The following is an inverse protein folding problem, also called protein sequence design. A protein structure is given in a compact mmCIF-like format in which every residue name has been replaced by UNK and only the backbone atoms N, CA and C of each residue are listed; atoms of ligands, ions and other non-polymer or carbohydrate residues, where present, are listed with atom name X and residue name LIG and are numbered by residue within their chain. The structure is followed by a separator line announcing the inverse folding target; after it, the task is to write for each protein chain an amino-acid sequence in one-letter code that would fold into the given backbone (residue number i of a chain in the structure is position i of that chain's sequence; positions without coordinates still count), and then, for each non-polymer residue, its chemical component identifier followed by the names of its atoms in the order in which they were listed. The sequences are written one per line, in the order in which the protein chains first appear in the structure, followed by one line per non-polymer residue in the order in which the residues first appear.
data_IF_019173021030
#
_entry.id   IF_019173021030
#
_cell.length_a   1.000
_cell.length_b   1.000
_cell.length_c   1.000
_cell.angle_alpha   90.00
_cell.angle_beta   90.00
_cell.angle_gamma   90.00
#
_symmetry.space_group_name_H-M   'P 1'
#
loop_
_entity.id
_entity.type
_entity.pdbx_description
1 polymer ?
#
# COMPACT_ATOMS: atom_id res chain seq x y z
N UNK A 1 -19.28 72.70 -6.62
CA UNK A 1 -20.40 72.04 -7.00
C UNK A 1 -20.41 71.64 -8.04
N UNK A 2 -20.28 69.85 -8.07
CA UNK A 2 -19.65 69.32 -9.20
C UNK A 2 -20.06 67.85 -8.67
N UNK A 3 -20.94 67.18 -9.28
CA UNK A 3 -21.28 65.24 -8.92
C UNK A 3 -20.07 65.00 -9.47
N UNK A 4 -19.63 63.95 -8.89
CA UNK A 4 -18.87 62.64 -9.17
C UNK A 4 -19.75 61.63 -8.89
N UNK A 5 -20.19 60.82 -10.02
CA UNK A 5 -20.63 59.26 -10.77
C UNK A 5 -19.83 58.57 -9.78
N UNK A 6 -20.37 57.73 -9.16
CA UNK A 6 -20.17 56.48 -8.96
C UNK A 6 -19.83 55.40 -9.70
N UNK A 7 -18.68 54.55 -9.40
CA UNK A 7 -18.98 52.88 -9.48
C UNK A 7 -19.10 52.00 -10.01
N UNK A 8 -18.19 51.64 -11.43
CA UNK A 8 -18.83 50.64 -12.03
C UNK A 8 -18.14 49.22 -11.43
N UNK A 9 -18.77 48.28 -10.66
CA UNK A 9 -18.38 47.09 -10.39
C UNK A 9 -18.15 46.28 -11.62
N UNK A 10 -16.45 45.90 -11.16
CA UNK A 10 -16.11 45.00 -12.31
C UNK A 10 -16.73 43.51 -11.61
N UNK A 11 -18.14 42.52 -12.04
CA UNK A 11 -18.38 41.58 -11.83
C UNK A 11 -17.29 40.59 -12.50
N UNK A 12 -16.20 40.14 -11.56
CA UNK A 12 -15.26 39.23 -11.59
C UNK A 12 -16.05 37.64 -11.79
N UNK A 13 -15.79 36.94 -13.14
CA UNK A 13 -16.51 35.51 -13.06
C UNK A 13 -16.36 34.70 -11.60
N UNK A 14 -17.61 34.60 -11.28
CA UNK A 14 -17.92 33.19 -10.00
C UNK A 14 -17.32 31.73 -10.57
N UNK A 15 -16.02 31.71 -10.07
CA UNK A 15 -15.35 30.49 -9.92
C UNK A 15 -16.25 29.26 -9.46
N UNK A 16 -17.07 29.21 -10.68
CA UNK A 16 -18.27 27.99 -10.17
C UNK A 16 -17.34 26.76 -9.98
N UNK A 17 -17.38 26.32 -8.65
CA UNK A 17 -17.90 25.07 -7.73
C UNK A 17 -17.42 24.06 -7.83
N UNK A 18 -16.53 23.65 -8.65
CA UNK A 18 -15.36 22.79 -8.44
C UNK A 18 -15.25 22.42 -7.30
N UNK A 19 -15.73 22.36 -6.35
CA UNK A 19 -15.47 21.22 -5.41
C UNK A 19 -15.07 20.08 -5.93
N UNK A 20 -13.92 19.78 -5.80
CA UNK A 20 -13.14 18.87 -6.12
C UNK A 20 -13.79 17.71 -5.37
N UNK A 21 -14.14 16.46 -6.08
CA UNK A 21 -14.35 15.20 -5.27
C UNK A 21 -13.45 14.68 -4.11
N UNK A 22 -11.96 14.70 -4.03
CA UNK A 22 -11.24 14.91 -3.30
C UNK A 22 -11.56 15.33 -2.11
N UNK A 23 -12.54 16.17 -1.57
CA UNK A 23 -13.42 17.14 -0.39
C UNK A 23 -13.69 16.23 0.40
N UNK A 24 -14.73 15.31 -0.70
CA UNK A 24 -15.36 14.19 0.19
C UNK A 24 -14.96 13.20 1.24
N UNK A 25 -13.58 12.74 0.70
CA UNK A 25 -12.90 11.70 1.61
C UNK A 25 -11.68 12.43 1.98
N UNK A 26 -11.50 13.03 2.88
CA UNK A 26 -10.34 13.56 3.53
C UNK A 26 -10.64 12.32 4.77
N UNK A 27 -10.46 11.29 5.03
CA UNK A 27 -10.20 10.43 6.02
C UNK A 27 -9.76 11.12 7.50
N UNK A 28 -10.66 11.45 8.28
CA UNK A 28 -10.46 12.11 9.63
C UNK A 28 -10.28 10.78 10.50
N UNK A 29 -9.33 11.01 11.09
CA UNK A 29 -8.63 9.93 12.00
C UNK A 29 -10.27 9.09 13.18
N UNK A 30 -10.19 8.13 13.12
CA UNK A 30 -11.46 7.23 13.94
C UNK A 30 -11.66 7.86 15.05
N UNK A 31 -10.66 7.99 15.91
CA UNK A 31 -10.39 8.71 17.09
C UNK A 31 -10.28 10.56 17.12
N UNK A 32 -10.84 10.51 18.34
CA UNK A 32 -11.10 12.13 19.08
C UNK A 32 -9.44 12.51 18.96
N UNK A 33 -9.45 13.88 18.35
CA UNK A 33 -8.01 14.29 18.69
C UNK A 33 -7.02 14.22 19.94
N UNK A 34 -7.73 13.95 21.09
CA UNK A 34 -6.76 13.27 22.01
C UNK A 34 -7.38 12.65 22.96
N UNK A 35 -7.69 10.55 22.17
CA UNK A 35 -7.89 9.70 22.44
C UNK A 35 -7.45 8.44 21.55
N UNK A 36 -6.55 9.49 20.88
CA UNK A 36 -5.02 8.41 20.66
C UNK A 36 -4.52 7.41 21.53
N UNK A 37 -4.72 6.02 21.00
CA UNK A 37 -4.26 5.22 21.85
C UNK A 37 -2.68 5.35 22.33
N UNK A 38 -1.67 5.85 21.28
CA UNK A 38 -0.40 6.08 21.63
C UNK A 38 -0.03 6.86 20.46
N UNK A 39 0.58 7.94 20.72
CA UNK A 39 1.18 9.13 19.27
C UNK A 39 1.47 8.48 18.05
N UNK A 40 2.13 7.30 17.83
CA UNK A 40 2.67 6.64 16.82
C UNK A 40 1.32 6.56 15.85
N UNK A 41 0.00 6.63 16.24
CA UNK A 41 -1.38 6.33 15.05
C UNK A 41 -1.49 8.07 14.83
N UNK A 42 -1.01 9.16 15.22
CA UNK A 42 -0.75 10.71 14.59
C UNK A 42 0.17 10.29 13.40
N UNK A 43 1.41 10.25 13.57
CA UNK A 43 2.14 9.82 12.94
C UNK A 43 1.83 9.06 11.90
N UNK A 44 1.42 7.68 11.88
CA UNK A 44 0.45 6.84 10.63
C UNK A 44 -0.19 7.54 10.19
N UNK A 45 -0.57 8.26 10.65
CA UNK A 45 -2.37 8.82 9.62
C UNK A 45 -1.62 10.23 9.05
N UNK A 46 -0.69 10.27 9.16
CA UNK A 46 0.25 11.45 8.43
C UNK A 46 0.70 10.84 7.09
N UNK A 47 1.65 9.67 7.61
CA UNK A 47 1.95 8.95 6.39
C UNK A 47 1.11 8.24 5.21
N UNK A 48 0.00 7.83 5.87
CA UNK A 48 -1.02 7.39 4.98
C UNK A 48 -1.82 7.96 4.28
N UNK A 49 -1.99 9.55 4.58
CA UNK A 49 -2.68 10.15 3.73
C UNK A 49 -1.62 10.65 2.50
N UNK A 50 -0.35 10.53 2.71
CA UNK A 50 0.90 10.84 1.22
C UNK A 50 0.72 9.68 0.61
N UNK A 51 0.21 8.60 0.87
CA UNK A 51 0.50 7.31 0.04
C UNK A 51 -0.95 6.96 0.14
N UNK A 52 -1.92 7.96 -0.42
CA UNK A 52 -3.51 7.24 -0.76
C UNK A 52 -3.36 6.33 -2.00
N UNK A 53 -4.58 5.35 -2.05
CA UNK A 53 -4.68 4.81 -2.98
C UNK A 53 -5.76 5.76 -4.40
N UNK A 54 -6.11 6.41 -3.87
CA UNK A 54 -7.10 7.54 -4.70
C UNK A 54 -5.86 8.53 -5.19
N UNK A 55 -4.82 8.69 -4.72
CA UNK A 55 -4.03 9.76 -5.20
C UNK A 55 -3.06 9.31 -6.35
N UNK A 56 -3.19 8.20 -6.43
CA UNK A 56 -2.13 6.57 -7.06
C UNK A 56 -2.03 7.10 -8.57
N UNK A 57 -3.88 6.66 -9.37
CA UNK A 57 -3.29 6.94 -10.83
C UNK A 57 -3.35 8.47 -10.86
N UNK A 58 -3.46 9.41 -9.92
CA UNK A 58 -3.40 10.86 -10.73
C UNK A 58 -1.49 10.20 -10.33
N UNK A 59 -0.84 10.60 -9.64
CA UNK A 59 0.80 10.48 -8.92
C UNK A 59 1.49 9.77 -10.34
N UNK A 60 0.58 8.32 -10.80
CA UNK A 60 1.45 7.65 -12.22
C UNK A 60 1.34 8.42 -13.30
N UNK A 61 0.29 9.13 -13.70
CA UNK A 61 0.28 9.91 -15.26
C UNK A 61 0.99 11.30 -14.80
N UNK A 62 1.38 12.13 -13.82
CA UNK A 62 1.62 13.24 -13.60
C UNK A 62 2.83 13.45 -13.20
N UNK A 63 3.49 12.47 -12.61
CA UNK A 63 4.86 12.54 -12.13
C UNK A 63 5.97 11.96 -13.20
N UNK A 64 7.11 12.71 -13.85
CA UNK A 64 8.44 12.01 -14.90
C UNK A 64 8.55 10.98 -14.07
N UNK A 65 8.76 10.70 -12.73
CA UNK A 65 9.68 9.71 -11.75
C UNK A 65 8.86 8.55 -12.05
N UNK A 66 8.01 8.16 -12.50
CA UNK A 66 7.12 7.34 -12.67
C UNK A 66 7.48 6.18 -13.48
N UNK A 67 8.58 6.91 -14.27
CA UNK A 67 8.53 6.02 -15.35
C UNK A 67 10.21 5.57 -15.21
N UNK A 68 10.64 6.25 -14.22
CA UNK A 68 11.97 5.25 -13.49
C UNK A 68 11.89 4.39 -12.76
N UNK A 69 10.92 3.77 -12.41
CA UNK A 69 9.92 2.60 -11.84
C UNK A 69 10.09 1.71 -13.27
N UNK A 70 10.33 1.95 -14.27
CA UNK A 70 10.85 1.22 -15.27
C UNK A 70 12.29 0.86 -15.72
N UNK A 71 12.97 1.29 -14.96
CA UNK A 71 14.67 0.82 -14.45
C UNK A 71 15.02 0.22 -14.09
N UNK A 72 16.60 0.47 -13.67
CA UNK A 72 17.44 -0.58 -13.08
C UNK A 72 17.51 0.88 -11.44
N UNK A 73 17.55 1.79 -11.37
CA UNK A 73 17.59 2.06 -10.40
C UNK A 73 15.83 2.84 -9.74
N UNK A 74 15.19 1.69 -8.47
CA UNK A 74 14.14 2.04 -7.85
C UNK A 74 14.31 3.55 -6.91
N UNK A 75 15.25 3.22 -6.51
CA UNK A 75 15.76 4.06 -4.90
C UNK A 75 15.88 5.25 -5.25
N UNK A 76 16.65 5.80 -6.25
CA UNK A 76 16.72 7.71 -6.63
C UNK A 76 15.23 7.92 -6.85
N UNK A 77 14.29 7.09 -7.99
CA UNK A 77 13.06 7.25 -7.87
C UNK A 77 12.54 7.33 -6.60
N UNK A 78 12.48 6.64 -6.06
CA UNK A 78 12.08 7.02 -4.53
C UNK A 78 12.19 7.94 -3.65
N UNK A 79 13.42 8.09 -3.76
CA UNK A 79 14.06 9.35 -2.84
C UNK A 79 13.67 10.97 -3.24
N UNK A 80 13.48 11.04 -4.94
CA UNK A 80 13.03 12.20 -5.35
C UNK A 80 11.32 12.44 -4.76
N UNK A 81 10.47 11.59 -4.89
CA UNK A 81 8.96 11.66 -5.15
C UNK A 81 8.82 12.47 -3.82
N UNK A 82 7.66 13.36 -4.32
CA UNK A 82 6.91 14.42 -3.18
C UNK A 82 6.44 14.02 -2.15
N UNK A 83 5.68 12.95 -2.21
CA UNK A 83 5.48 11.66 -1.05
C UNK A 83 6.17 11.57 -0.03
N UNK A 84 7.60 10.70 -0.85
CA UNK A 84 8.52 10.51 0.04
C UNK A 84 9.26 11.67 0.77
N UNK A 85 9.52 12.82 0.16
CA UNK A 85 10.07 13.80 0.90
C UNK A 85 8.88 14.55 1.84
N UNK A 86 7.78 14.33 1.81
CA UNK A 86 6.85 14.73 2.93
C UNK A 86 6.97 13.84 4.20
N UNK A 87 7.18 12.43 3.58
CA UNK A 87 7.05 11.50 4.48
C UNK A 87 8.31 11.60 5.39
N UNK A 88 9.64 11.95 4.75
CA UNK A 88 10.51 12.62 5.90
C UNK A 88 10.36 13.40 6.70
N UNK A 89 9.76 14.71 5.73
CA UNK A 89 9.81 15.80 7.27
C UNK A 89 8.88 15.16 8.26
N UNK A 90 7.89 14.37 8.23
CA UNK A 90 7.16 13.74 8.92
C UNK A 90 7.63 12.97 10.09
N UNK A 91 8.50 12.28 9.32
CA UNK A 91 9.83 11.55 10.19
C UNK A 91 10.44 12.14 11.57
N UNK A 92 10.94 12.68 10.51
CA UNK A 92 12.04 13.94 11.03
C UNK A 92 11.65 14.82 12.58
N UNK A 93 10.18 15.25 12.41
CA UNK A 93 9.27 16.10 13.39
C UNK A 93 8.98 15.02 14.66
N UNK A 94 9.40 13.72 14.17
CA UNK A 94 8.82 12.59 15.15
C UNK A 94 9.71 11.21 15.41
N UNK A 95 10.98 11.48 15.41
CA UNK A 95 11.81 10.45 15.78
C UNK A 95 11.50 9.39 16.34
N UNK A 96 11.37 9.74 17.61
CA UNK A 96 10.95 8.53 18.61
C UNK A 96 9.65 7.63 18.68
N UNK A 97 9.08 7.99 17.71
CA UNK A 97 7.82 7.54 16.86
C UNK A 97 8.30 6.35 15.78
N UNK A 98 9.13 6.59 15.31
CA UNK A 98 9.76 5.74 14.23
C UNK A 98 9.58 4.27 14.02
N UNK A 99 9.91 3.46 15.28
CA UNK A 99 10.06 2.33 15.57
C UNK A 99 8.73 1.65 14.87
N UNK A 100 7.93 1.77 16.36
CA UNK A 100 6.51 2.01 16.56
C UNK A 100 5.61 2.13 15.01
N UNK A 101 6.40 2.75 14.33
CA UNK A 101 5.49 3.30 13.01
C UNK A 101 6.07 2.33 11.82
N UNK A 102 7.60 1.77 11.72
CA UNK A 102 7.87 0.93 11.26
C UNK A 102 7.04 -0.70 10.90
N UNK A 103 6.99 -1.11 12.43
CA UNK A 103 5.95 -2.21 13.15
C UNK A 103 4.52 -2.13 12.21
N UNK A 104 4.13 -1.22 12.80
CA UNK A 104 2.71 -0.54 11.97
C UNK A 104 2.49 -1.05 11.03
N UNK A 105 3.89 -0.32 9.65
CA UNK A 105 3.88 -0.85 8.19
C UNK A 105 4.46 -1.48 8.27
N UNK A 106 5.04 -2.22 8.27
CA UNK A 106 5.53 -3.95 8.40
C UNK A 106 3.75 -4.85 8.55
N UNK A 107 3.43 -5.14 9.72
CA UNK A 107 2.17 -5.06 9.60
C UNK A 107 0.99 -5.05 9.10
N UNK A 108 0.63 -3.91 8.11
CA UNK A 108 -0.26 -3.17 7.55
C UNK A 108 0.35 -3.81 5.91
N UNK A 109 1.80 -4.00 5.82
CA UNK A 109 2.04 -4.77 4.26
C UNK A 109 1.85 -6.63 3.99
N UNK A 110 2.15 -6.96 5.49
CA UNK A 110 1.92 -7.95 5.42
C UNK A 110 -0.33 -8.68 5.70
N UNK A 111 -0.65 -7.35 6.36
CA UNK A 111 -2.41 -8.11 6.07
C UNK A 111 -2.64 -7.84 4.68
N UNK A 112 -2.47 -6.55 3.80
CA UNK A 112 -2.54 -6.44 3.10
C UNK A 112 -2.16 -7.56 1.93
N UNK A 113 -0.63 -8.02 1.79
CA UNK A 113 0.02 -9.50 1.28
C UNK A 113 -1.24 -10.93 1.71
N UNK A 114 -1.57 -11.20 2.62
CA UNK A 114 -2.62 -11.92 3.25
C UNK A 114 -4.14 -12.03 2.46
N UNK A 115 -4.44 -10.59 2.54
CA UNK A 115 -5.52 -10.27 1.56
C UNK A 115 -5.65 -10.79 0.26
N UNK A 116 -4.38 -9.77 -0.50
CA UNK A 116 -4.60 -9.77 -1.97
C UNK A 116 -4.09 -11.67 -2.21
N UNK A 117 -3.62 -12.52 -1.38
CA UNK A 117 -3.35 -13.58 -1.28
C UNK A 117 -4.91 -14.32 -1.72
N UNK A 118 -6.04 -14.05 -0.67
CA UNK A 118 -6.93 -14.48 -0.69
C UNK A 118 -8.15 -14.12 -1.68
N UNK A 119 -7.82 -12.71 -2.22
CA UNK A 119 -8.69 -12.05 -3.19
C UNK A 119 -8.12 -12.27 -4.54
N UNK A 120 -6.58 -12.71 -4.53
CA UNK A 120 -6.60 -13.58 -6.21
C UNK A 120 -7.06 -14.84 -6.78
N UNK A 121 -6.77 -15.24 -5.45
CA UNK A 121 -7.65 -17.06 -5.38
C UNK A 121 -8.40 -17.01 -5.42
N UNK A 122 -9.66 -16.37 -4.81
CA UNK A 122 -10.90 -16.40 -5.02
C UNK A 122 -11.48 -15.65 -6.56
N UNK A 123 -10.96 -14.60 -6.96
CA UNK A 123 -10.90 -13.67 -8.03
C UNK A 123 -10.33 -14.34 -9.47
N UNK A 124 -9.56 -15.75 -9.29
CA UNK A 124 -9.38 -16.52 -10.34
C UNK A 124 -10.36 -18.03 -10.07
N UNK A 125 -10.31 -18.94 -9.22
CA UNK A 125 -10.84 -19.83 -8.88
C UNK A 125 -12.10 -19.93 -9.36
N UNK A 126 -13.12 -18.93 -8.22
CA UNK A 126 -14.57 -18.97 -8.74
C UNK A 126 -15.27 -18.66 -9.54
N UNK A 127 -14.56 -17.54 -10.45
CA UNK A 127 -15.36 -17.69 -12.07
C UNK A 127 -14.88 -18.88 -13.21
N UNK A 128 -13.63 -19.62 -12.68
CA UNK A 128 -13.14 -20.47 -13.48
C UNK A 128 -14.41 -21.45 -13.27
N UNK A 129 -14.26 -22.13 -11.80
CA UNK A 129 -15.23 -23.18 -11.30
C UNK A 129 -16.42 -23.00 -11.98
N UNK A 130 -17.45 -21.57 -11.87
CA UNK A 130 -18.56 -21.57 -12.46
C UNK A 130 -18.82 -21.75 -13.95
N UNK A 131 -17.63 -21.34 -14.55
CA UNK A 131 -17.41 -21.46 -16.20
C UNK A 131 -17.60 -23.08 -16.27
N UNK A 132 -16.42 -23.70 -15.60
CA UNK A 132 -16.44 -25.63 -16.26
C UNK A 132 -17.69 -26.30 -15.49
N UNK A 133 -18.36 -25.40 -14.45
CA UNK A 133 -19.09 -26.30 -13.93
C UNK A 133 -20.84 -26.10 -15.18
N UNK A 134 -20.52 -24.49 -15.17
CA UNK A 134 -22.10 -24.34 -16.34
C UNK A 134 -21.75 -25.36 -17.91
N UNK A 135 -20.05 -25.39 -18.23
CA UNK A 135 -19.77 -25.73 -19.64
C UNK A 135 -20.10 -27.48 -19.22
N UNK A 136 -20.03 -28.00 -18.35
CA UNK A 136 -20.16 -29.64 -18.05
C UNK A 136 -21.82 -29.89 -18.03
N UNK A 137 -23.01 -28.99 -17.74
CA UNK A 137 -24.23 -29.45 -17.23
C UNK A 137 -25.03 -28.67 -18.73
N UNK A 138 -24.60 -27.79 -19.12
CA UNK A 138 -25.27 -26.71 -20.48
C UNK A 138 -24.32 -26.08 -21.13
N UNK A 139 -23.33 -26.87 -22.34
CA UNK A 139 -22.72 -26.36 -23.31
C UNK A 139 -23.32 -25.86 -24.12
N UNK A 140 -24.28 -25.60 -25.16
CA UNK A 140 -25.30 -25.19 -25.80
C UNK A 140 -25.51 -23.44 -24.94
N UNK A 141 -26.16 -23.74 -24.05
CA UNK A 141 -26.53 -22.71 -23.43
C UNK A 141 -25.38 -21.66 -22.98
N UNK A 142 -24.42 -22.14 -22.86
CA UNK A 142 -23.00 -21.42 -22.21
C UNK A 142 -22.78 -20.64 -23.58
N UNK A 143 -22.21 -21.31 -24.88
CA UNK A 143 -22.08 -20.98 -26.30
C UNK A 143 -23.26 -19.67 -26.65
N UNK A 144 -24.19 -19.81 -26.37
CA UNK A 144 -25.13 -19.03 -26.74
C UNK A 144 -25.60 -18.12 -26.00
N UNK A 145 -25.49 -17.83 -24.38
CA UNK A 145 -25.05 -16.94 -23.65
C UNK A 145 -23.95 -15.71 -23.63
N UNK A 146 -22.89 -16.21 -24.29
CA UNK A 146 -21.86 -15.34 -24.61
C UNK A 146 -21.76 -14.80 -25.40
N UNK A 147 -22.24 -15.61 -26.38
CA UNK A 147 -22.97 -14.48 -27.99
C UNK A 147 -23.92 -13.05 -27.95
N UNK A 148 -25.09 -14.03 -27.21
CA UNK A 148 -25.85 -13.20 -27.10
C UNK A 148 -26.16 -11.88 -25.87
N UNK A 149 -25.11 -12.22 -24.87
CA UNK A 149 -24.48 -10.92 -24.19
C UNK A 149 -23.58 -10.82 -23.97
N UNK A 150 -22.43 -10.70 -24.44
CA UNK A 150 -20.98 -10.42 -24.88
C UNK A 150 -20.75 -9.24 -23.92
N UNK A 151 -21.81 -8.29 -24.27
CA UNK A 151 -21.18 -6.63 -23.57
C UNK A 151 -21.27 -7.37 -21.79
N UNK A 152 -22.32 -7.91 -21.46
CA UNK A 152 -22.69 -8.35 -19.99
C UNK A 152 -21.14 -8.84 -19.51
N UNK A 153 -20.40 -10.29 -20.45
CA UNK A 153 -19.72 -10.57 -20.02
C UNK A 153 -18.25 -9.85 -19.91
N UNK A 154 -18.29 -9.21 -20.82
CA UNK A 154 -17.07 -7.87 -21.15
C UNK A 154 -17.30 -7.06 -19.67
N UNK A 155 -18.44 -6.46 -19.50
CA UNK A 155 -18.57 -5.88 -17.96
C UNK A 155 -18.25 -6.70 -17.32
N UNK A 156 -18.61 -7.91 -16.77
CA UNK A 156 -18.28 -8.63 -15.98
C UNK A 156 -16.91 -8.63 -15.72
N UNK A 157 -16.22 -9.37 -17.06
CA UNK A 157 -14.31 -9.42 -16.55
C UNK A 157 -14.27 -7.90 -16.29
N UNK A 158 -14.54 -7.10 -16.45
CA UNK A 158 -14.04 -5.09 -16.36
C UNK A 158 -14.16 -5.39 -14.73
N UNK A 159 -14.95 -5.58 -14.26
CA UNK A 159 -15.11 -4.93 -13.10
C UNK A 159 -14.01 -6.16 -12.14
N UNK A 160 -14.11 -7.57 -12.65
CA UNK A 160 -13.35 -8.37 -11.64
C UNK A 160 -11.75 -7.56 -11.86
N UNK A 161 -11.65 -7.45 -13.14
CA UNK A 161 -10.45 -6.77 -13.33
C UNK A 161 -9.95 -5.61 -12.62
N UNK A 162 -10.92 -4.40 -12.75
CA UNK A 162 -10.87 -3.43 -11.73
C UNK A 162 -10.62 -3.71 -10.08
N UNK A 163 -11.34 -4.66 -9.34
CA UNK A 163 -11.50 -5.10 -8.18
C UNK A 163 -9.88 -5.89 -8.38
N UNK A 164 -9.48 -6.41 -8.84
CA UNK A 164 -8.04 -7.17 -8.05
C UNK A 164 -7.07 -6.00 -8.54
N UNK A 165 -7.27 -5.30 -9.65
CA UNK A 165 -6.09 -4.18 -9.55
C UNK A 165 -6.45 -3.03 -8.73
N UNK A 166 -7.40 -2.67 -7.69
CA UNK A 166 -7.82 -2.26 -6.60
C UNK A 166 -6.54 -2.86 -5.36
N UNK A 167 -6.77 -3.96 -5.70
CA UNK A 167 -6.06 -4.77 -4.21
C UNK A 167 -4.39 -4.92 -4.54
N UNK A 168 -4.14 -4.79 -6.13
CA UNK A 168 -3.09 -4.81 -5.99
C UNK A 168 -2.11 -3.93 -6.00
N UNK A 169 -2.63 -2.65 -6.19
CA UNK A 169 -2.39 -0.90 -6.25
C UNK A 169 -2.75 -0.64 -4.41
N UNK A 170 -3.47 -1.19 -3.57
CA UNK A 170 -3.33 -1.45 -2.22
C UNK A 170 -1.78 -2.16 -1.68
N UNK A 171 -1.81 -3.39 -1.74
CA UNK A 171 -0.37 -4.21 -1.49
C UNK A 171 0.59 -3.36 -2.16
N UNK A 172 0.88 -2.36 -3.07
CA UNK A 172 1.95 -1.69 -3.96
C UNK A 172 2.06 -0.63 -2.73
N UNK A 173 1.45 0.40 -2.44
CA UNK A 173 1.19 1.26 -1.93
C UNK A 173 1.51 1.03 -0.61
N UNK A 174 1.15 -0.02 0.26
CA UNK A 174 2.01 -0.61 1.64
C UNK A 174 3.26 -0.67 1.78
N UNK A 175 3.94 -1.69 0.64
CA UNK A 175 5.36 -1.93 0.44
C UNK A 175 6.04 -0.57 0.02
N UNK A 176 5.46 0.58 -0.80
CA UNK A 176 5.94 1.62 -0.79
C UNK A 176 6.30 2.29 0.71
N UNK A 177 5.30 2.61 1.66
CA UNK A 177 5.50 2.86 2.82
C UNK A 177 6.70 2.61 3.52
N UNK A 178 6.66 1.28 3.69
CA UNK A 178 7.51 0.69 4.27
C UNK A 178 8.85 0.69 3.69
N UNK A 179 9.21 0.41 2.50
CA UNK A 179 10.66 1.08 1.20
C UNK A 179 10.77 2.53 1.92
N UNK A 180 9.89 3.60 1.74
CA UNK A 180 10.05 4.84 2.61
C UNK A 180 10.76 5.15 4.13
N UNK A 181 10.50 3.98 4.46
CA UNK A 181 10.99 3.86 6.23
C UNK A 181 12.08 3.33 6.10
N UNK A 182 12.33 2.41 5.08
CA UNK A 182 13.83 2.24 5.75
C UNK A 182 14.60 2.55 4.99
N UNK A 183 14.27 3.41 3.92
CA UNK A 183 14.72 4.56 3.28
C UNK A 183 15.73 5.48 4.11
N UNK A 184 14.53 5.88 4.88
CA UNK A 184 14.79 7.11 5.67
C UNK A 184 15.72 6.52 6.86
N UNK A 185 15.38 5.23 7.33
CA UNK A 185 16.30 4.61 8.27
C UNK A 185 17.56 4.85 7.82
N UNK A 186 17.90 4.10 6.63
CA UNK A 186 19.46 4.34 5.86
C UNK A 186 19.86 5.74 5.74
N UNK A 187 19.48 7.21 5.56
CA UNK A 187 20.24 8.20 5.35
C UNK A 187 20.41 8.55 6.90
N UNK A 188 20.14 8.37 7.93
CA UNK A 188 20.32 8.50 9.50
C UNK A 188 21.14 7.36 10.23
N UNK A 189 21.69 6.61 8.94
CA UNK A 189 22.73 5.59 9.58
C UNK A 189 21.96 4.52 10.41
N UNK A 190 20.96 4.66 10.81
CA UNK A 190 20.36 3.99 11.76
C UNK A 190 20.97 2.07 11.51
N UNK A 191 20.75 0.85 12.87
CA UNK A 191 20.75 -0.16 11.98
C UNK A 191 19.65 -0.55 11.60
N UNK A 192 19.46 -1.72 10.69
CA UNK A 192 18.29 -2.46 9.84
C UNK A 192 17.58 -3.11 10.82
N UNK A 193 16.68 -2.54 11.46
CA UNK A 193 15.17 -2.83 12.73
C UNK A 193 14.39 -3.90 11.79
N UNK A 194 13.89 -4.91 12.05
CA UNK A 194 13.36 -6.00 12.08
C UNK A 194 13.27 -7.69 11.54
N UNK A 195 14.97 -8.07 12.17
CA UNK A 195 14.46 -9.60 12.76
C UNK A 195 15.68 -9.21 14.02
N UNK A 196 15.53 -9.44 15.21
CA UNK A 196 16.64 -9.76 16.04
C UNK A 196 16.93 -11.20 15.78
N UNK A 197 18.71 -11.00 15.25
CA UNK A 197 19.23 -12.52 15.08
C UNK A 197 18.38 -13.52 15.44
N UNK A 198 17.77 -14.45 15.12
CA UNK A 198 16.81 -15.74 16.36
C UNK A 198 18.43 -16.02 16.89
N UNK A 199 18.14 -16.14 18.05
CA UNK A 199 19.27 -16.31 18.68
C UNK A 199 20.22 -17.31 18.46
N UNK A 200 21.52 -16.87 18.49
CA UNK A 200 22.76 -18.20 18.01
C UNK A 200 22.33 -19.37 18.25
N UNK A 201 21.93 -20.60 17.42
CA UNK A 201 21.44 -21.74 18.12
C UNK A 201 22.43 -21.92 19.09
N UNK A 202 21.84 -22.31 20.49
CA UNK A 202 22.58 -22.14 21.83
C UNK A 202 23.11 -23.41 21.32
N UNK A 203 24.65 -23.03 21.41
CA UNK A 203 25.78 -23.85 20.73
C UNK A 203 25.67 -25.31 22.00
N UNK A 204 24.95 -26.10 21.44
CA UNK A 204 24.37 -27.52 22.60
C UNK A 204 26.15 -27.97 22.78
N UNK A 205 26.26 -28.05 23.87
CA UNK A 205 27.30 -28.55 24.85
C UNK A 205 27.23 -30.03 24.11
N UNK A 206 28.45 -29.80 23.24
CA UNK A 206 29.51 -30.78 22.32
C UNK A 206 29.40 -31.73 23.07
N UNK A 207 28.79 -32.75 23.14
CA UNK A 207 29.11 -34.21 23.90
C UNK A 207 30.29 -34.57 23.85
N UNK A 208 30.58 -34.37 24.72
CA UNK A 208 32.11 -34.60 25.69
C UNK A 208 32.44 -36.21 25.03
N UNK A 209 33.20 -36.33 24.22
CA UNK A 209 33.70 -37.48 23.71
C UNK A 209 33.47 -38.88 24.55
N UNK A 210 32.76 -39.50 24.65
CA UNK A 210 32.87 -40.57 25.20
C UNK A 210 33.94 -41.42 25.54
N UNK A 211 34.60 -40.86 26.58
CA UNK A 211 35.80 -42.10 26.10
C UNK A 211 35.18 -43.84 26.28
N UNK A 212 35.47 -44.34 25.53
CA UNK A 212 35.66 -45.99 25.28
C UNK A 212 36.63 -46.24 25.86
N UNK A 213 36.28 -46.70 27.19
CA UNK A 213 37.81 -47.07 28.07
C UNK A 213 37.19 -48.51 27.76
N UNK A 214 37.69 -49.28 26.78
CA UNK A 214 37.63 -50.74 26.84
C UNK A 214 38.86 -51.25 27.60
N UNK A 215 37.78 -51.68 28.53
CA UNK A 215 38.46 -52.53 30.07
C UNK A 215 37.90 -53.78 29.35
N UNK A 216 38.72 -54.42 28.86
CA UNK A 216 38.60 -56.71 28.32
C UNK A 216 39.54 -56.71 28.65
N UNK A 217 39.97 -57.47 30.00
CA UNK A 217 40.76 -58.23 30.28
C UNK A 217 40.02 -59.09 30.28
N UNK A 218 40.53 -60.49 29.58
CA UNK A 218 40.50 -61.91 30.37
C UNK A 218 41.81 -62.62 29.27
#
# INVERSE_FOLDING_TARGET
MGHVESGGEVAGPEASGLKTAAGLFRSRPFWKARTAPHPVWDLWWGLKKEFSILGAPASWLTTPGSWGYFGNDFVSGLRRNRSTLRSFALLDAAPDQFEGTTALAALNAARHQQMFQLVALGYISIPVTIVLGLAEVMPDSLIATFRDHHELVLNLVAMLTIGAAIYMIGLWRARQLVAVLELWRLERGLPPGGVRPAPAPRREPRPKARAKATSQGT
#
